data_IF_008253844619
#
_entry.id   IF_008253844619
#
_cell.length_a   1.000
_cell.length_b   1.000
_cell.length_c   1.000
_cell.angle_alpha   90.00
_cell.angle_beta   90.00
_cell.angle_gamma   90.00
#
_symmetry.space_group_name_H-M   'P 1'
#
loop_
_entity.id
_entity.type
_entity.pdbx_description
1 polymer ?
#
# COMPACT_ATOMS: atom_id res chain seq x y z
N UNK A 1 -8.28 14.94 -11.71
CA UNK A 1 -7.11 14.00 -11.59
C UNK A 1 -6.05 14.30 -12.29
N UNK A 2 -5.13 14.93 -11.44
CA UNK A 2 -3.87 15.84 -12.07
C UNK A 2 -2.81 14.54 -11.53
N UNK A 3 -1.64 14.13 -11.85
CA UNK A 3 -0.80 12.86 -11.47
C UNK A 3 0.29 14.07 -11.52
N UNK A 4 1.25 14.40 -10.95
CA UNK A 4 2.33 15.61 -11.12
C UNK A 4 3.80 14.55 -10.70
N UNK A 5 4.58 14.13 -11.34
CA UNK A 5 6.03 13.62 -11.01
C UNK A 5 6.78 15.22 -10.73
N UNK A 6 7.51 14.95 -8.98
CA UNK A 6 8.02 16.51 -8.32
C UNK A 6 9.53 15.56 -8.18
N UNK A 7 10.89 15.86 -8.83
CA UNK A 7 12.13 15.88 -8.30
C UNK A 7 12.46 16.37 -6.73
N UNK A 8 11.51 17.63 -6.49
CA UNK A 8 12.13 18.08 -5.11
C UNK A 8 11.04 18.55 -4.60
N UNK A 9 11.05 17.95 -2.87
CA UNK A 9 10.04 17.80 -2.03
C UNK A 9 9.62 19.34 -1.67
N UNK A 10 10.33 20.25 -1.67
CA UNK A 10 10.13 21.22 -1.28
C UNK A 10 9.17 22.25 -2.54
N UNK A 11 8.86 21.90 -3.37
CA UNK A 11 8.22 21.99 -4.89
C UNK A 11 6.76 21.67 -4.74
N UNK A 12 6.48 20.83 -3.82
CA UNK A 12 4.77 20.12 -3.41
C UNK A 12 4.29 21.50 -2.92
N UNK A 13 4.63 22.49 -2.36
CA UNK A 13 3.65 23.90 -1.55
C UNK A 13 3.71 24.74 -2.63
N UNK A 14 4.60 24.84 -3.51
CA UNK A 14 3.45 25.55 -5.09
C UNK A 14 2.19 24.97 -5.46
N UNK A 15 2.58 23.84 -5.34
CA UNK A 15 1.13 23.04 -5.97
C UNK A 15 -0.31 23.45 -5.07
N UNK A 16 -0.13 23.54 -3.62
CA UNK A 16 -1.17 23.92 -2.90
C UNK A 16 -1.39 25.31 -3.02
N UNK A 17 -1.15 26.22 -4.22
CA UNK A 17 -1.17 27.86 -4.28
C UNK A 17 -1.91 27.31 -5.82
N UNK A 18 -1.98 26.20 -6.36
CA UNK A 18 -3.34 26.46 -7.51
C UNK A 18 -4.59 26.04 -7.32
N UNK A 19 -5.52 27.41 -7.84
CA UNK A 19 -6.85 27.72 -7.26
C UNK A 19 -7.67 26.24 -7.57
N UNK A 20 -7.26 25.20 -8.51
CA UNK A 20 -7.89 24.03 -8.75
C UNK A 20 -7.06 22.86 -8.42
N UNK A 21 -6.14 23.16 -7.59
CA UNK A 21 -5.28 21.47 -7.15
C UNK A 21 -6.33 21.00 -5.72
N UNK A 22 -6.69 19.81 -5.69
CA UNK A 22 -7.64 19.29 -4.73
C UNK A 22 -7.19 18.10 -4.98
N UNK A 23 -6.19 17.79 -3.77
CA UNK A 23 -6.11 16.23 -3.22
C UNK A 23 -7.15 15.27 -3.20
N UNK A 24 -8.44 16.05 -2.90
CA UNK A 24 -9.80 15.31 -2.10
C UNK A 24 -10.51 14.88 -3.47
N UNK A 25 -9.68 15.47 -5.17
CA UNK A 25 -10.68 14.95 -6.22
C UNK A 25 -9.87 14.39 -6.70
N UNK A 26 -8.50 13.80 -6.03
CA UNK A 26 -7.64 12.65 -6.39
C UNK A 26 -6.41 13.54 -7.31
N UNK A 27 -6.33 14.63 -7.21
CA UNK A 27 -4.92 15.31 -7.57
C UNK A 27 -3.94 15.42 -6.69
N UNK A 28 -2.83 14.26 -7.34
CA UNK A 28 -1.96 13.44 -6.70
C UNK A 28 0.14 13.89 -6.79
N UNK A 29 1.05 14.24 -6.05
CA UNK A 29 2.20 15.03 -6.07
C UNK A 29 3.03 13.94 -5.52
N UNK A 30 3.34 13.05 -6.37
CA UNK A 30 4.36 11.98 -6.06
C UNK A 30 5.78 12.91 -6.43
N UNK A 31 6.44 12.75 -5.36
CA UNK A 31 8.19 13.42 -4.89
C UNK A 31 8.68 12.09 -5.21
N UNK A 32 9.93 12.89 -6.14
CA UNK A 32 10.96 11.22 -6.28
C UNK A 32 12.14 11.26 -4.91
N UNK A 33 12.24 12.46 -4.62
CA UNK A 33 13.28 12.15 -3.60
C UNK A 33 12.74 11.94 -2.23
N UNK A 34 11.62 12.63 -2.38
CA UNK A 34 10.90 12.02 -1.06
C UNK A 34 10.83 9.99 -1.27
N UNK A 35 10.40 9.80 -1.84
CA UNK A 35 10.46 8.15 -2.09
C UNK A 35 11.45 7.34 -1.88
N UNK A 36 12.54 8.33 -2.71
CA UNK A 36 13.93 7.38 -2.58
C UNK A 36 14.43 7.76 -1.15
N UNK A 37 14.43 8.47 -0.53
CA UNK A 37 15.12 8.78 0.85
C UNK A 37 13.93 8.06 1.88
N UNK A 38 12.67 7.88 1.68
CA UNK A 38 11.65 7.13 2.29
C UNK A 38 11.87 5.89 2.32
N UNK A 39 12.06 5.28 1.12
CA UNK A 39 13.00 3.93 0.70
C UNK A 39 13.96 2.85 1.24
N UNK A 40 14.70 4.10 0.88
CA UNK A 40 15.84 3.89 1.89
C UNK A 40 15.96 4.06 3.22
N UNK A 41 15.72 4.85 4.34
CA UNK A 41 15.16 4.77 5.37
C UNK A 41 15.05 3.91 6.15
N UNK A 42 13.68 3.51 5.46
CA UNK A 42 12.83 1.92 6.08
C UNK A 42 13.83 1.07 4.99
N UNK A 43 14.66 0.82 4.49
CA UNK A 43 16.13 -0.27 4.45
C UNK A 43 16.62 -0.44 5.44
N UNK A 44 17.10 0.53 6.04
CA UNK A 44 18.13 0.78 7.23
C UNK A 44 16.93 -0.14 8.82
N UNK A 45 16.09 0.12 8.66
CA UNK A 45 15.10 -0.84 9.67
C UNK A 45 15.27 -2.47 9.13
N UNK A 46 14.78 -2.74 8.27
CA UNK A 46 14.25 -3.62 7.49
C UNK A 46 15.19 -4.00 6.31
N UNK A 47 16.23 -4.78 6.00
CA UNK A 47 16.93 -4.73 4.89
C UNK A 47 16.10 -5.74 3.68
N UNK A 48 16.07 -4.77 2.46
CA UNK A 48 14.92 -6.02 1.71
C UNK A 48 13.58 -5.36 1.68
N UNK A 49 13.47 -4.21 2.16
CA UNK A 49 11.83 -3.61 2.53
C UNK A 49 11.16 -2.95 1.14
N UNK A 50 12.72 -2.09 0.69
CA UNK A 50 12.43 -1.49 -0.99
C UNK A 50 12.22 -2.34 -2.18
N UNK A 51 12.65 -3.68 -2.20
CA UNK A 51 12.57 -4.21 -2.99
C UNK A 51 11.29 -5.26 -3.05
N UNK A 52 10.70 -5.34 -1.54
CA UNK A 52 9.17 -5.42 -1.50
C UNK A 52 8.62 -4.80 -1.87
N UNK A 53 8.16 -3.16 -1.60
CA UNK A 53 7.56 -2.49 -1.82
C UNK A 53 7.52 -2.10 -3.45
N UNK A 54 8.72 -2.26 -4.23
CA UNK A 54 9.04 -1.88 -5.35
C UNK A 54 7.96 -3.32 -6.32
N UNK A 55 8.29 -4.43 -5.95
CA UNK A 55 7.78 -5.55 -6.38
C UNK A 55 5.82 -5.29 -6.34
N UNK A 56 5.66 -5.15 -5.21
CA UNK A 56 3.75 -4.72 -5.38
C UNK A 56 3.53 -3.68 -5.75
N UNK A 57 4.31 -2.70 -6.54
CA UNK A 57 3.82 -1.58 -7.32
C UNK A 57 3.91 -2.25 -8.90
N UNK A 58 5.04 -3.28 -9.23
CA UNK A 58 4.90 -3.66 -10.46
C UNK A 58 3.93 -4.24 -10.89
N UNK A 59 3.60 -4.56 -11.60
CA UNK A 59 2.67 -5.90 -12.38
C UNK A 59 3.94 -6.61 -12.88
N UNK A 60 3.95 -8.13 -12.64
CA UNK A 60 4.70 -8.77 -12.92
C UNK A 60 3.88 -10.11 -12.94
N UNK A 61 3.74 -10.40 -13.95
CA UNK A 61 3.11 -11.87 -14.08
C UNK A 61 3.78 -12.79 -13.80
N UNK A 62 3.28 -14.12 -12.77
CA UNK A 62 4.68 -15.31 -12.88
C UNK A 62 4.18 -16.09 -13.73
N UNK A 63 5.14 -16.27 -14.19
CA UNK A 63 5.03 -17.93 -15.07
C UNK A 63 6.46 -18.89 -14.37
N UNK A 64 5.67 -19.77 -14.10
CA UNK A 64 6.84 -21.05 -13.56
C UNK A 64 7.39 -21.41 -14.34
N UNK A 65 8.67 -20.86 -14.57
CA UNK A 65 9.46 -21.75 -15.49
C UNK A 65 9.97 -23.10 -14.48
N UNK A 66 9.80 -24.23 -15.43
CA UNK A 66 10.14 -25.24 -14.86
C UNK A 66 12.14 -25.79 -15.22
N UNK A 67 12.94 -24.30 -15.71
CA UNK A 67 14.20 -24.25 -15.25
C UNK A 67 14.86 -24.67 -14.35
N UNK A 68 16.02 -25.59 -14.36
CA UNK A 68 17.27 -25.76 -13.15
C UNK A 68 17.26 -24.16 -12.20
N UNK A 69 16.41 -23.48 -12.37
CA UNK A 69 16.87 -22.02 -11.61
C UNK A 69 16.01 -22.26 -10.24
N UNK A 70 17.10 -22.61 -9.10
CA UNK A 70 17.25 -23.06 -7.61
C UNK A 70 15.99 -22.44 -7.01
N UNK A 71 15.28 -23.36 -6.37
CA UNK A 71 14.06 -23.20 -5.70
C UNK A 71 13.66 -21.77 -5.08
N UNK A 72 14.63 -21.09 -4.35
CA UNK A 72 14.76 -19.62 -4.22
C UNK A 72 14.42 -18.86 -4.71
N UNK A 73 14.43 -18.87 -6.73
CA UNK A 73 14.00 -18.13 -7.29
C UNK A 73 12.86 -18.57 -7.79
N UNK A 74 12.35 -19.47 -7.57
CA UNK A 74 10.84 -19.63 -7.70
C UNK A 74 9.63 -19.40 -6.46
N UNK A 75 10.25 -19.20 -5.23
CA UNK A 75 9.79 -18.49 -4.25
C UNK A 75 10.22 -17.14 -4.13
N UNK A 76 11.01 -16.35 -4.65
CA UNK A 76 11.26 -14.79 -5.25
C UNK A 76 10.16 -14.54 -6.36
N UNK A 77 9.92 -15.61 -7.14
CA UNK A 77 9.00 -14.58 -8.29
C UNK A 77 7.42 -14.89 -7.99
N UNK A 78 7.29 -16.00 -7.30
CA UNK A 78 5.76 -16.40 -6.70
C UNK A 78 5.24 -15.04 -5.82
N UNK A 79 6.54 -14.29 -4.73
CA UNK A 79 5.95 -12.74 -4.32
C UNK A 79 6.13 -11.77 -5.20
N UNK A 80 6.89 -12.22 -6.02
CA UNK A 80 7.67 -10.57 -6.80
C UNK A 80 5.97 -10.69 -7.60
N UNK A 81 5.05 -11.68 -7.99
CA UNK A 81 3.99 -11.65 -8.39
C UNK A 81 2.72 -10.78 -7.77
N UNK A 82 2.91 -11.16 -6.85
CA UNK A 82 1.96 -10.55 -5.36
C UNK A 82 1.79 -8.88 -5.64
N UNK A 83 0.74 -8.36 -5.65
CA UNK A 83 0.37 -6.79 -6.04
C UNK A 83 -0.86 -6.04 -4.74
N UNK A 84 -0.42 -4.88 -4.52
CA UNK A 84 -1.84 -4.10 -3.61
C UNK A 84 -2.84 -3.65 -4.47
N UNK A 85 -3.92 -4.04 -3.73
CA UNK A 85 -5.36 -3.45 -3.90
C UNK A 85 -6.17 -3.10 -2.75
N UNK A 86 -6.99 -2.09 -3.32
CA UNK A 86 -7.70 -1.65 -2.13
C UNK A 86 -9.32 -1.67 -2.60
N UNK A 87 -9.75 -2.04 -1.27
CA UNK A 87 -11.61 -2.95 -1.57
C UNK A 87 -12.19 -2.37 -0.43
N UNK A 88 -13.69 -2.32 -0.95
CA UNK A 88 -14.58 -2.04 0.39
C UNK A 88 -15.15 -3.83 0.91
N UNK A 89 -14.99 -3.42 2.20
CA UNK A 89 -15.84 -4.53 3.11
C UNK A 89 -16.60 -4.56 2.66
N UNK A 90 -16.91 -6.35 2.71
CA UNK A 90 -18.84 -6.67 3.19
C UNK A 90 -18.84 -6.36 4.16
N UNK A 91 -20.64 -6.68 4.05
CA UNK A 91 -21.26 -6.38 5.14
C UNK A 91 -20.99 -7.58 6.05
N UNK A 92 -20.37 -8.83 6.38
CA UNK A 92 -19.83 -9.96 6.77
C UNK A 92 -18.92 -9.34 7.65
N UNK A 93 -18.17 -7.96 7.66
CA UNK A 93 -16.68 -7.60 8.30
C UNK A 93 -17.64 -6.56 9.73
N UNK A 94 -18.56 -5.96 9.70
CA UNK A 94 -19.22 -5.10 10.38
C UNK A 94 -18.91 -5.21 11.64
N UNK A 95 -18.47 -4.69 12.31
CA UNK A 95 -18.28 -4.59 14.06
C UNK A 95 -17.36 -5.68 14.42
N UNK A 96 -16.98 -6.19 13.24
CA UNK A 96 -15.17 -7.00 13.51
C UNK A 96 -14.16 -6.15 14.17
N UNK A 97 -12.96 -6.58 14.96
CA UNK A 97 -11.99 -6.00 14.92
C UNK A 97 -10.86 -6.18 13.64
N UNK A 98 -9.92 -5.42 13.07
CA UNK A 98 -8.83 -5.39 12.44
C UNK A 98 -8.02 -7.10 12.36
N UNK A 99 -7.90 -7.54 13.85
CA UNK A 99 -7.26 -8.19 14.05
C UNK A 99 -8.12 -9.88 13.19
N UNK A 100 -9.55 -9.68 13.92
CA UNK A 100 -10.49 -10.94 13.43
C UNK A 100 -10.75 -11.02 12.15
N UNK A 101 -10.84 -9.65 11.29
CA UNK A 101 -10.88 -9.45 9.78
C UNK A 101 -9.93 -10.23 8.45
N UNK A 102 -8.24 -9.63 9.36
CA UNK A 102 -7.24 -9.99 8.84
C UNK A 102 -7.25 -11.43 9.27
N UNK A 103 -7.63 -12.08 9.99
CA UNK A 103 -7.40 -13.50 10.29
C UNK A 103 -8.47 -14.50 9.27
N UNK A 104 -9.93 -13.58 9.06
CA UNK A 104 -10.47 -14.24 8.56
C UNK A 104 -10.14 -13.87 6.69
N UNK A 105 -9.49 -12.70 6.44
CA UNK A 105 -8.88 -12.72 4.58
C UNK A 105 -7.85 -13.70 4.60
N UNK A 106 -6.68 -13.88 5.75
CA UNK A 106 -5.78 -14.75 5.25
C UNK A 106 -6.39 -16.00 5.11
N UNK A 107 -6.73 -16.71 6.27
CA UNK A 107 -7.56 -17.97 6.35
C UNK A 107 -8.34 -18.59 5.24
N UNK A 108 -9.29 -17.63 5.09
CA UNK A 108 -10.81 -18.22 3.95
C UNK A 108 -10.17 -16.99 2.70
N UNK A 109 -10.08 -16.24 2.56
CA UNK A 109 -10.06 -15.66 1.52
C UNK A 109 -8.51 -15.57 0.79
N UNK A 110 -7.56 -16.40 1.52
CA UNK A 110 -6.63 -15.95 0.83
C UNK A 110 -5.61 -14.86 0.66
N UNK A 111 -6.28 -13.88 1.28
CA UNK A 111 -5.72 -11.83 0.86
C UNK A 111 -5.41 -11.46 1.99
N UNK A 112 -3.98 -10.89 2.02
CA UNK A 112 -3.47 -10.28 3.11
C UNK A 112 -3.75 -8.79 2.77
N UNK A 113 -4.46 -8.83 4.57
CA UNK A 113 -4.93 -7.24 4.79
C UNK A 113 -3.75 -6.67 5.66
N UNK A 114 -3.55 -5.63 5.23
CA UNK A 114 -2.86 -4.70 5.55
C UNK A 114 -3.02 -3.65 6.25
N UNK A 115 -3.76 -2.56 5.74
CA UNK A 115 -3.94 -1.64 6.22
C UNK A 115 -6.21 -1.27 5.89
N UNK A 116 -6.27 -0.20 6.40
CA UNK A 116 -7.93 0.27 6.32
C UNK A 116 -8.21 1.38 6.56
N UNK A 117 -8.75 2.33 5.54
CA UNK A 117 -9.80 3.48 5.95
C UNK A 117 -10.31 3.73 7.34
N UNK A 118 -9.97 4.55 8.02
CA UNK A 118 -10.68 5.26 9.29
C UNK A 118 -11.21 6.67 8.99
N UNK A 119 -12.50 6.43 9.09
CA UNK A 119 -13.64 7.55 8.81
C UNK A 119 -12.65 8.80 10.07
N UNK A 120 -12.51 9.64 10.50
CA UNK A 120 -12.22 10.73 11.72
C UNK A 120 -13.00 11.67 11.70
N UNK A 121 -13.06 12.60 12.59
CA UNK A 121 -13.98 13.43 13.00
C UNK A 121 -14.03 14.83 12.08
N UNK A 122 -12.60 15.14 10.92
CA UNK A 122 -12.40 15.98 10.14
C UNK A 122 -11.92 15.43 8.95
N UNK A 123 -11.35 14.54 8.49
CA UNK A 123 -10.99 14.11 7.36
C UNK A 123 -10.15 12.16 7.72
N UNK A 124 -10.07 11.45 6.77
CA UNK A 124 -10.41 9.69 6.65
C UNK A 124 -8.94 9.83 6.37
N UNK A 125 -8.31 8.82 7.53
CA UNK A 125 -6.92 8.42 7.66
C UNK A 125 -6.75 7.00 7.38
N UNK A 126 -6.10 6.51 6.31
CA UNK A 126 -5.32 4.94 6.17
C UNK A 126 -4.53 4.83 7.52
N UNK A 127 -5.08 3.70 8.47
CA UNK A 127 -4.46 3.28 9.24
C UNK A 127 -3.76 1.56 8.82
N UNK A 128 -2.23 1.89 9.05
CA UNK A 128 -1.54 0.46 8.82
C UNK A 128 -1.84 -0.50 9.87
N UNK A 129 -2.21 -1.81 10.02
CA UNK A 129 -2.49 -2.45 11.37
C UNK A 129 -2.86 -1.87 12.34
N UNK A 130 -4.19 -1.20 12.93
CA UNK A 130 -4.56 -0.51 13.73
C UNK A 130 -4.70 -1.40 14.84
N UNK A 131 -4.48 -1.19 16.14
CA UNK A 131 -4.84 -1.65 17.33
C UNK A 131 -6.33 -1.62 17.39
N UNK A 132 -7.06 -3.13 17.99
CA UNK A 132 -8.08 -3.40 18.55
C UNK A 132 -9.24 -2.42 18.75
N UNK A 133 -8.82 -1.03 18.72
CA UNK A 133 -9.80 0.16 18.60
C UNK A 133 -10.21 0.40 17.33
N UNK A 134 -9.95 0.33 16.42
CA UNK A 134 -10.50 0.26 14.98
C UNK A 134 -11.42 -0.82 14.57
N UNK A 135 -12.98 -0.41 14.95
CA UNK A 135 -13.75 -1.52 14.82
C UNK A 135 -13.71 -0.89 12.80
N UNK A 136 -14.14 -1.96 12.32
CA UNK A 136 -14.58 -1.99 10.73
C UNK A 136 -15.82 -1.32 10.70
N UNK A 137 -15.84 0.17 10.66
CA UNK A 137 -17.45 0.32 9.93
C UNK A 137 -17.30 0.53 8.24
N UNK A 138 -18.08 -0.07 7.61
CA UNK A 138 -18.42 0.34 6.42
C UNK A 138 -18.93 1.41 5.89
#
# INVERSE_FOLDING_TARGET
MVIVQLMQYHNKTYLLNIPNWDWRRGDDAICVAELKLGFLAQNCLAPGFSTLLANLFTMRTYRKSESQDGNWLNDYMEGAGMEMYTEQFSPSFEKMTFAAAAELCFSRLRLLLIAVQCKGSLETHIVINPNVSCFLWI
#
